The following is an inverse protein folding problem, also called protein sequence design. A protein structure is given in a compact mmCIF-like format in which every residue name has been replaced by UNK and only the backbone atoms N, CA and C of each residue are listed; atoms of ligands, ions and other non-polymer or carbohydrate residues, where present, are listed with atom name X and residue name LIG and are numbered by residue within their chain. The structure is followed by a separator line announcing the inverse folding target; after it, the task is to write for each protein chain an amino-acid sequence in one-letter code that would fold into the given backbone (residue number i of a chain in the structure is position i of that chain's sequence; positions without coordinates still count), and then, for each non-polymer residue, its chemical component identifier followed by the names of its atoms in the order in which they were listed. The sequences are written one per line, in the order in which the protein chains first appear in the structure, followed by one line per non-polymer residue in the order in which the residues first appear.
data_IF_088814099911
#
_entry.id   IF_088814099911
#
_cell.length_a   1.000
_cell.length_b   1.000
_cell.length_c   1.000
_cell.angle_alpha   90.00
_cell.angle_beta   90.00
_cell.angle_gamma   90.00
#
_symmetry.space_group_name_H-M   'P 1'
#
loop_
_entity.id
_entity.type
_entity.pdbx_description
1 polymer ?
#
# COMPACT_ATOMS: atom_id res chain seq x y z
N UNK A 1 7.35 -3.34 -10.58
CA UNK A 1 6.19 -4.20 -9.41
C UNK A 1 6.48 -4.98 -9.28
N UNK A 2 6.59 -5.61 -8.38
CA UNK A 2 7.10 -7.04 -8.09
C UNK A 2 5.79 -8.68 -8.42
N UNK A 3 6.46 -9.35 -9.52
CA UNK A 3 5.40 -10.34 -9.95
C UNK A 3 5.36 -11.48 -9.30
N UNK A 4 4.26 -11.23 -8.52
CA UNK A 4 3.87 -12.54 -7.41
C UNK A 4 4.09 -14.03 -8.17
N UNK A 5 3.86 -14.44 -9.14
CA UNK A 5 4.19 -15.82 -10.20
C UNK A 5 5.65 -15.87 -10.15
N UNK A 6 6.86 -15.28 -10.20
CA UNK A 6 8.18 -15.28 -10.27
C UNK A 6 9.34 -15.15 -8.95
N UNK A 7 8.31 -15.01 -7.91
CA UNK A 7 8.69 -14.98 -6.03
C UNK A 7 9.20 -16.61 -6.31
N UNK A 8 10.53 -16.53 -5.60
CA UNK A 8 11.17 -18.00 -4.98
C UNK A 8 9.75 -18.05 -3.87
N UNK A 9 9.46 -19.71 -3.65
CA UNK A 9 8.53 -19.97 -2.61
C UNK A 9 8.72 -19.57 -1.58
N UNK A 10 10.07 -19.72 -0.88
CA UNK A 10 11.08 -19.08 0.41
C UNK A 10 9.96 -17.49 0.61
N UNK A 11 10.64 -16.63 -0.33
CA UNK A 11 9.42 -15.18 -0.24
C UNK A 11 8.17 -15.33 -0.26
N UNK A 12 7.32 -16.21 -1.16
CA UNK A 12 6.12 -16.83 -1.07
C UNK A 12 5.63 -16.59 0.23
N UNK A 13 6.16 -17.49 1.05
CA UNK A 13 5.79 -17.88 2.33
C UNK A 13 5.96 -16.97 3.28
N UNK A 14 7.32 -16.18 3.29
CA UNK A 14 7.70 -14.85 4.03
C UNK A 14 6.12 -13.65 3.73
N UNK A 15 6.29 -13.50 2.65
CA UNK A 15 4.83 -12.52 2.31
C UNK A 15 3.15 -13.04 2.67
N UNK A 16 3.16 -14.11 2.68
CA UNK A 16 1.90 -15.02 3.54
C UNK A 16 1.46 -14.66 5.03
N UNK A 17 2.83 -14.84 5.54
CA UNK A 17 3.01 -14.52 6.94
C UNK A 17 2.78 -12.84 7.19
N UNK A 18 3.50 -12.40 6.87
CA UNK A 18 3.61 -10.83 7.11
C UNK A 18 1.85 -10.27 6.70
N UNK A 19 1.27 -11.09 5.68
CA UNK A 19 -0.07 -10.86 5.80
C UNK A 19 -0.95 -11.07 6.78
N UNK A 20 -0.74 -12.19 6.86
CA UNK A 20 -1.38 -13.14 8.35
C UNK A 20 -1.16 -12.34 9.82
N UNK A 21 -0.02 -11.84 9.70
CA UNK A 21 -0.02 -10.83 10.81
C UNK A 21 -0.58 -10.03 10.98
N UNK A 22 -0.21 -8.96 9.76
CA UNK A 22 -1.23 -7.91 9.52
C UNK A 22 -2.81 -7.88 9.75
N UNK A 23 -2.99 -9.07 9.61
CA UNK A 23 -4.32 -9.48 9.47
C UNK A 23 -5.11 -9.77 10.87
N UNK A 24 -4.04 -10.73 11.54
CA UNK A 24 -3.79 -10.49 12.84
C UNK A 24 -4.05 -9.48 14.17
N UNK A 25 -3.23 -7.93 13.46
CA UNK A 25 -3.05 -7.34 14.32
C UNK A 25 -4.18 -6.00 14.49
N UNK A 26 -5.01 -6.60 13.26
CA UNK A 26 -6.07 -5.42 12.77
C UNK A 26 -7.50 -5.74 13.40
N UNK A 27 -7.72 -7.32 13.45
CA UNK A 27 -8.44 -7.60 14.48
C UNK A 27 -9.00 -8.72 14.00
N UNK A 28 -8.00 -9.38 12.78
CA UNK A 28 -8.41 -10.61 12.06
C UNK A 28 -8.88 -10.69 10.64
N UNK A 29 -8.50 -11.92 9.80
CA UNK A 29 -8.34 -11.75 8.56
C UNK A 29 -10.11 -11.05 8.18
N UNK A 30 -11.32 -11.28 8.37
CA UNK A 30 -12.41 -10.54 8.06
C UNK A 30 -12.53 -9.07 7.61
N UNK A 31 -11.85 -8.64 9.07
CA UNK A 31 -11.56 -6.98 8.89
C UNK A 31 -10.41 -6.67 8.16
N UNK A 32 -9.52 -7.05 7.87
CA UNK A 32 -8.21 -7.56 6.91
C UNK A 32 -8.92 -7.01 5.31
N UNK A 33 -10.07 -8.10 4.82
CA UNK A 33 -10.43 -7.94 3.65
C UNK A 33 -11.28 -6.99 3.48
N UNK A 34 -12.34 -6.85 4.46
CA UNK A 34 -13.48 -5.69 4.23
C UNK A 34 -12.77 -4.28 4.15
N UNK A 35 -11.28 -4.37 4.79
CA UNK A 35 -10.52 -3.11 4.67
C UNK A 35 -10.00 -3.24 3.14
N UNK A 36 -9.66 -4.35 2.89
CA UNK A 36 -8.74 -3.92 1.19
C UNK A 36 -9.94 -3.92 -0.18
N UNK A 37 -11.27 -4.43 0.34
CA UNK A 37 -12.71 -3.89 -0.10
C UNK A 37 -12.65 -2.73 -0.39
N UNK A 38 -13.12 -1.69 0.57
CA UNK A 38 -13.33 -0.35 0.88
C UNK A 38 -12.01 0.43 -0.22
N UNK A 39 -10.84 0.24 0.34
CA UNK A 39 -9.66 0.65 -0.42
C UNK A 39 -10.31 0.12 -1.82
N UNK A 40 -10.73 -0.69 -2.48
CA UNK A 40 -11.12 -0.90 -4.02
C UNK A 40 -12.23 0.06 -4.37
N UNK A 41 -13.34 -0.29 -3.34
CA UNK A 41 -14.04 0.87 -3.93
C UNK A 41 -14.01 2.07 -3.83
N UNK A 42 -13.30 2.91 -3.08
CA UNK A 42 -13.04 4.59 -2.84
C UNK A 42 -11.89 4.51 -4.07
N UNK A 43 -13.17 6.17 -4.94
CA UNK A 43 -12.85 6.96 -6.02
C UNK A 43 -12.73 7.87 -5.92
N UNK A 44 -12.08 9.08 -5.74
CA UNK A 44 -10.34 8.68 -6.12
C UNK A 44 -9.81 8.09 -4.87
N UNK A 45 -8.79 7.08 -5.15
CA UNK A 45 -7.99 6.07 -4.45
C UNK A 45 -7.84 6.68 -2.93
N UNK A 46 -7.94 6.26 -1.56
CA UNK A 46 -7.75 6.58 -0.42
C UNK A 46 -6.48 7.72 -0.25
N UNK A 47 -5.61 7.49 -0.45
CA UNK A 47 -4.50 7.89 -0.69
C UNK A 47 -4.33 9.39 -1.33
N UNK A 48 -4.76 9.68 -2.46
CA UNK A 48 -5.02 10.63 -2.90
C UNK A 48 -5.73 11.74 -2.58
N UNK A 49 -6.76 11.21 -1.95
CA UNK A 49 -8.09 11.71 -1.75
C UNK A 49 -7.74 13.10 -0.79
N UNK A 50 -8.44 14.76 -1.11
CA UNK A 50 -8.56 15.60 -0.73
C UNK A 50 -8.50 16.03 0.39
N UNK A 51 -9.66 14.73 0.97
CA UNK A 51 -9.91 14.74 2.68
C UNK A 51 -8.54 14.15 3.55
N UNK A 52 -7.41 13.91 3.10
CA UNK A 52 -6.45 13.09 3.68
C UNK A 52 -7.14 12.13 4.84
N UNK A 53 -8.58 11.29 4.37
CA UNK A 53 -9.27 10.45 5.21
C UNK A 53 -9.78 9.13 4.40
N UNK A 54 -9.66 8.35 4.93
CA UNK A 54 -10.43 7.07 4.94
C UNK A 54 -11.45 6.26 5.96
N UNK A 55 -12.44 6.76 5.48
CA UNK A 55 -13.40 5.67 6.41
C UNK A 55 -13.66 4.26 6.20
N UNK A 56 -13.96 3.54 6.74
CA UNK A 56 -14.49 2.05 6.71
C UNK A 56 -14.77 1.49 7.78
N UNK A 57 -15.80 0.65 8.06
CA UNK A 57 -16.59 0.06 8.48
C UNK A 57 -16.21 -0.13 10.11
N UNK A 58 -14.94 -0.44 10.04
CA UNK A 58 -14.27 -0.50 11.40
C UNK A 58 -13.43 0.39 11.75
N UNK A 59 -12.68 1.68 11.06
CA UNK A 59 -12.45 2.41 11.48
C UNK A 59 -12.12 3.94 10.65
N UNK A 60 -11.01 4.57 11.22
CA UNK A 60 -10.72 5.80 10.44
C UNK A 60 -9.56 5.84 9.88
N UNK A 61 -8.96 6.44 9.01
CA UNK A 61 -7.24 6.65 8.89
C UNK A 61 -7.09 7.77 8.35
N UNK A 62 -6.76 8.57 9.45
CA UNK A 62 -5.95 10.13 8.44
C UNK A 62 -4.80 10.35 8.71
N UNK A 63 -4.89 10.68 7.21
CA UNK A 63 -3.12 11.44 7.22
C UNK A 63 -2.71 12.75 7.49
N UNK A 64 -1.84 13.02 8.17
CA UNK A 64 -1.08 14.27 8.54
C UNK A 64 -1.00 15.50 7.62
N UNK A 65 -0.84 14.96 6.11
CA UNK A 65 -0.53 16.07 4.84
C UNK A 65 -1.49 15.16 4.00
N UNK A 66 -2.44 16.07 3.06
CA UNK A 66 -2.59 15.29 1.73
C UNK A 66 -1.48 15.07 0.84
N UNK A 67 -1.92 13.57 0.47
CA UNK A 67 -0.76 12.76 -0.50
C UNK A 67 -1.45 13.35 -2.15
N UNK A 68 -0.40 14.43 -2.76
CA UNK A 68 -1.03 14.61 -4.22
C UNK A 68 -0.75 13.56 -5.26
N UNK A 69 -1.52 13.40 -5.99
CA UNK A 69 -1.69 12.39 -7.01
C UNK A 69 -0.48 12.18 -7.86
N UNK A 70 -0.05 13.83 -7.96
CA UNK A 70 1.52 13.75 -8.95
C UNK A 70 2.36 13.62 -8.76
N UNK A 71 2.75 13.80 -7.19
CA UNK A 71 3.97 13.47 -6.07
C UNK A 71 4.16 11.60 -6.73
N UNK A 72 2.75 11.05 -6.03
CA UNK A 72 3.02 9.59 -6.29
C UNK A 72 3.36 9.12 -7.45
N UNK A 73 2.84 9.83 -8.98
CA UNK A 73 3.05 9.34 -10.18
C UNK A 73 4.54 9.84 -10.03
N UNK A 74 5.42 11.01 -9.70
CA UNK A 74 6.56 11.24 -9.91
C UNK A 74 8.06 10.04 -9.02
N UNK A 75 7.28 9.82 -7.78
CA UNK A 75 7.85 8.77 -6.92
C UNK A 75 7.69 7.38 -7.54
N UNK A 76 7.00 6.63 -8.39
CA UNK A 76 6.75 5.62 -8.99
C UNK A 76 7.61 5.51 -10.24
N UNK A 77 7.59 6.88 -10.96
CA UNK A 77 8.23 6.99 -12.59
C UNK A 77 9.75 7.21 -11.72
N UNK A 78 10.28 7.50 -10.68
CA UNK A 78 11.49 7.16 -9.84
C UNK A 78 12.27 6.02 -9.70
N UNK A 79 11.24 5.40 -9.01
CA UNK A 79 10.81 3.76 -8.15
C UNK A 79 11.01 3.04 -9.59
N UNK A 80 10.39 3.24 -10.54
CA UNK A 80 11.03 2.37 -11.75
C UNK A 80 12.43 2.66 -12.25
N UNK A 81 12.66 3.63 -12.37
CA UNK A 81 14.56 3.84 -12.60
C UNK A 81 15.37 4.33 -11.66
N UNK A 82 14.99 3.10 -10.34
CA UNK A 82 16.21 2.98 -9.21
C UNK A 82 17.33 2.29 -9.96
N UNK A 83 17.29 0.90 -10.72
CA UNK A 83 17.91 -0.03 -11.20
C UNK A 83 19.45 1.09 -12.10
N UNK A 84 18.91 2.77 -12.30
CA UNK A 84 19.72 3.16 -13.16
C UNK A 84 20.49 4.49 -12.62
N UNK A 85 19.71 4.75 -10.78
CA UNK A 85 19.86 6.11 -10.54
C UNK A 85 20.18 5.56 -9.27
N UNK A 86 21.79 5.63 -9.22
CA UNK A 86 22.48 5.26 -7.92
C UNK A 86 22.80 6.83 -7.13
N UNK A 87 22.10 7.88 -7.37
CA UNK A 87 22.10 9.07 -6.87
C UNK A 87 21.08 9.72 -6.27
N UNK A 88 19.73 8.84 -6.65
CA UNK A 88 18.69 9.75 -6.26
C UNK A 88 17.83 9.80 -5.18
N UNK A 89 18.04 8.42 -4.06
CA UNK A 89 18.01 8.13 -2.79
C UNK A 89 18.85 8.11 -1.84
N UNK A 90 19.40 8.94 -0.57
CA UNK A 90 19.88 8.97 0.38
C UNK A 90 20.01 7.79 1.09
N UNK A 91 21.45 7.35 1.19
CA UNK A 91 21.26 6.14 1.99
C UNK A 91 21.00 6.27 3.51
#
# INVERSE_FOLDING_TARGET
MINYSQLDNSAKQDLKKLIVDCAASLGGKNRFFHLLEYIRRENPHPLTSKNSSFNFDYGIVKWGKVIYKDKVLLLKAIAGNLDNSKNLVPK
#
